data_IF_198452249320
#
_entry.id   IF_198452249320
#
_cell.length_a   1.000
_cell.length_b   1.000
_cell.length_c   1.000
_cell.angle_alpha   90.00
_cell.angle_beta   90.00
_cell.angle_gamma   90.00
#
_symmetry.space_group_name_H-M   'P 1'
#
loop_
_entity.id
_entity.type
_entity.pdbx_description
1 polymer ?
#
# COMPACT_ATOMS: atom_id res chain seq x y z
N UNK A 1 38.49 50.62 -28.88
CA UNK A 1 37.26 50.58 -28.58
C UNK A 1 36.58 49.23 -29.00
N UNK A 2 36.13 48.51 -28.07
CA UNK A 2 35.33 47.13 -28.21
C UNK A 2 35.85 45.88 -29.05
N UNK A 3 36.04 45.00 -28.35
CA UNK A 3 34.74 44.44 -27.84
C UNK A 3 34.71 43.26 -28.86
N UNK A 4 34.56 41.67 -28.93
CA UNK A 4 34.52 40.90 -27.95
C UNK A 4 34.92 39.45 -28.55
N UNK A 5 34.96 38.32 -27.48
CA UNK A 5 34.75 37.12 -27.79
C UNK A 5 34.44 36.05 -29.15
N UNK A 6 34.44 34.93 -29.75
CA UNK A 6 33.79 34.20 -29.77
C UNK A 6 34.45 32.36 -29.45
N UNK A 7 34.72 32.51 -28.27
CA UNK A 7 34.49 31.16 -27.20
C UNK A 7 32.61 30.94 -27.91
N UNK A 8 32.78 29.54 -28.72
CA UNK A 8 31.95 28.97 -28.84
C UNK A 8 32.06 27.31 -28.30
N UNK A 9 31.42 27.39 -27.16
CA UNK A 9 31.91 26.40 -26.15
C UNK A 9 30.54 25.52 -27.09
N UNK A 10 31.31 24.62 -27.29
CA UNK A 10 30.73 23.17 -27.30
C UNK A 10 30.07 22.75 -26.26
N UNK A 11 29.08 23.69 -25.66
CA UNK A 11 27.91 22.90 -24.71
C UNK A 11 26.85 21.87 -25.31
N UNK A 12 27.28 20.20 -24.55
CA UNK A 12 26.67 19.03 -25.24
C UNK A 12 25.28 19.35 -24.42
N UNK A 13 24.45 20.10 -24.81
CA UNK A 13 22.71 19.98 -24.55
C UNK A 13 22.14 18.01 -24.86
N UNK A 14 22.87 17.31 -23.60
CA UNK A 14 21.65 16.20 -23.26
C UNK A 14 20.50 16.72 -23.42
N UNK A 15 20.02 17.05 -24.59
CA UNK A 15 18.37 16.82 -24.54
C UNK A 15 18.22 15.30 -24.45
N UNK A 16 17.70 14.81 -22.94
CA UNK A 16 17.29 13.48 -22.62
C UNK A 16 15.96 13.15 -23.17
N UNK A 17 15.62 12.61 -24.42
CA UNK A 17 14.77 12.28 -24.89
C UNK A 17 14.06 11.54 -23.91
N UNK A 18 12.73 12.02 -23.55
CA UNK A 18 12.15 10.77 -23.15
C UNK A 18 11.95 9.40 -23.91
N UNK A 19 12.17 8.38 -23.04
CA UNK A 19 11.21 6.92 -23.68
C UNK A 19 10.07 7.00 -24.22
N UNK A 20 9.86 5.83 -25.56
CA UNK A 20 8.60 6.25 -25.66
C UNK A 20 7.82 5.25 -24.64
N UNK A 21 6.59 5.28 -24.38
CA UNK A 21 5.72 4.71 -22.92
C UNK A 21 6.32 2.75 -23.35
N UNK A 22 6.02 2.44 -23.87
CA UNK A 22 6.27 0.87 -24.49
C UNK A 22 7.37 0.69 -23.93
N UNK A 23 8.67 1.57 -24.07
CA UNK A 23 10.18 1.51 -23.55
C UNK A 23 10.23 1.24 -22.60
N UNK A 24 9.65 2.25 -22.15
CA UNK A 24 9.84 2.63 -20.54
C UNK A 24 8.89 1.45 -19.71
N UNK A 25 8.19 0.65 -19.98
CA UNK A 25 7.62 -0.39 -19.47
C UNK A 25 8.30 -1.49 -19.62
N UNK A 26 9.06 -1.44 -20.58
CA UNK A 26 10.24 -2.85 -20.54
C UNK A 26 10.77 -2.64 -19.71
N UNK A 27 11.71 -1.52 -20.02
CA UNK A 27 12.57 -1.37 -18.90
C UNK A 27 12.42 -1.59 -17.66
N UNK A 28 10.85 -0.63 -17.00
CA UNK A 28 10.38 -1.14 -15.78
C UNK A 28 10.33 -2.68 -15.36
N UNK A 29 9.73 -3.12 -16.29
CA UNK A 29 9.76 -5.06 -15.83
C UNK A 29 10.82 -5.59 -16.09
N UNK A 30 12.04 -4.74 -16.81
CA UNK A 30 13.49 -5.66 -16.65
C UNK A 30 13.87 -5.37 -15.52
N UNK A 31 13.87 -4.11 -14.64
CA UNK A 31 14.63 -3.70 -13.87
C UNK A 31 13.70 -4.71 -12.66
N UNK A 32 12.26 -4.69 -12.13
CA UNK A 32 11.65 -5.59 -11.22
C UNK A 32 12.07 -7.03 -11.50
N UNK A 33 12.37 -7.72 -12.95
CA UNK A 33 12.12 -9.16 -12.87
C UNK A 33 13.77 -9.30 -12.68
N UNK A 34 14.76 -8.41 -12.54
CA UNK A 34 15.89 -8.52 -12.15
C UNK A 34 15.65 -8.76 -10.29
N UNK A 35 15.29 -8.26 -9.72
CA UNK A 35 14.94 -8.23 -8.19
C UNK A 35 13.78 -9.32 -7.78
N UNK A 36 12.99 -9.88 -8.17
CA UNK A 36 11.96 -10.21 -8.45
C UNK A 36 12.43 -11.74 -9.46
N UNK A 37 12.77 -13.20 -9.10
CA UNK A 37 12.74 -13.85 -9.88
C UNK A 37 11.24 -14.31 -10.48
N UNK A 38 11.06 -13.42 -11.63
CA UNK A 38 9.09 -13.79 -11.98
C UNK A 38 9.48 -13.54 -13.61
N UNK A 39 9.74 -14.69 -13.95
CA UNK A 39 9.89 -14.98 -15.32
C UNK A 39 8.50 -14.74 -16.40
N UNK A 40 8.75 -14.53 -17.75
CA UNK A 40 7.52 -14.67 -18.63
C UNK A 40 6.38 -13.70 -18.27
N UNK A 41 6.45 -12.42 -17.34
CA UNK A 41 5.44 -11.32 -16.70
C UNK A 41 5.80 -10.55 -18.73
N UNK A 42 4.93 -10.48 -19.30
CA UNK A 42 4.77 -8.99 -20.50
C UNK A 42 3.59 -7.91 -19.64
N UNK A 43 3.93 -6.53 -20.36
CA UNK A 43 3.31 -5.77 -20.32
C UNK A 43 2.48 -5.05 -21.68
N UNK A 44 0.90 -4.83 -21.42
CA UNK A 44 0.29 -4.27 -22.15
C UNK A 44 0.80 -2.77 -22.50
N UNK A 45 0.35 -2.46 -24.16
CA UNK A 45 0.88 -1.10 -24.23
C UNK A 45 -0.01 -0.38 -23.68
N UNK A 46 0.70 0.47 -22.69
CA UNK A 46 0.95 1.63 -22.28
C UNK A 46 -0.34 2.71 -22.26
N UNK A 47 -1.46 3.05 -20.90
CA UNK A 47 -2.38 4.30 -21.33
C UNK A 47 -1.71 5.08 -20.50
N UNK A 48 -1.95 5.94 -20.89
CA UNK A 48 -2.30 7.65 -20.24
C UNK A 48 -3.83 7.64 -19.49
N UNK A 49 -3.59 7.99 -17.90
CA UNK A 49 -4.35 8.11 -17.44
C UNK A 49 -4.31 9.08 -16.04
N UNK A 50 -5.04 10.15 -16.89
CA UNK A 50 -5.44 11.27 -15.89
C UNK A 50 -6.82 11.08 -15.00
N UNK A 51 -6.42 11.80 -13.69
CA UNK A 51 -7.73 12.21 -12.43
C UNK A 51 -9.13 11.87 -13.05
N UNK A 52 -10.58 11.53 -13.10
CA UNK A 52 -11.37 11.97 -13.32
C UNK A 52 -11.83 13.35 -12.88
N UNK A 53 -12.79 13.95 -13.66
CA UNK A 53 -12.82 14.83 -13.04
C UNK A 53 -14.24 15.06 -12.32
N UNK A 54 -14.61 16.06 -10.92
CA UNK A 54 -15.80 16.23 -10.30
C UNK A 54 -15.93 14.76 -9.03
N UNK A 55 -14.33 14.47 -8.75
CA UNK A 55 -14.35 13.16 -7.56
C UNK A 55 -14.87 13.91 -6.11
N UNK A 56 -15.21 12.84 -5.33
CA UNK A 56 -15.80 13.49 -4.06
C UNK A 56 -14.10 13.59 -3.19
N UNK A 57 -13.19 13.26 -4.01
CA UNK A 57 -11.56 13.82 -3.28
C UNK A 57 -10.98 13.69 -4.51
N UNK A 58 -10.62 15.08 -4.90
CA UNK A 58 -9.41 16.16 -5.56
C UNK A 58 -7.97 15.58 -5.14
N UNK A 59 -7.56 14.53 -5.39
CA UNK A 59 -6.16 14.43 -4.87
C UNK A 59 -5.69 15.26 -5.53
N UNK A 60 -5.33 16.03 -6.97
CA UNK A 60 -4.34 17.07 -7.54
C UNK A 60 -3.44 16.23 -8.06
N UNK A 61 -3.47 14.71 -8.33
CA UNK A 61 -2.26 13.75 -8.53
C UNK A 61 -1.98 14.19 -10.63
N UNK A 62 -1.09 13.85 -10.58
CA UNK A 62 -0.43 14.41 -12.08
C UNK A 62 -0.92 13.42 -12.40
N UNK A 63 -1.05 13.53 -13.97
CA UNK A 63 -1.35 11.70 -15.17
C UNK A 63 -0.67 11.10 -15.02
N UNK A 64 -0.85 9.53 -15.19
CA UNK A 64 0.55 8.66 -15.36
C UNK A 64 0.16 8.05 -16.40
N UNK A 65 1.31 7.28 -16.51
CA UNK A 65 0.95 6.19 -17.37
C UNK A 65 0.87 4.70 -16.68
N UNK A 66 -0.52 4.08 -17.28
CA UNK A 66 -0.55 2.23 -16.93
C UNK A 66 -0.17 1.38 -17.93
N UNK A 67 0.95 0.24 -17.12
CA UNK A 67 0.35 -0.81 -17.95
C UNK A 67 -0.12 -1.92 -17.15
N UNK A 68 -0.62 -3.20 -17.74
CA UNK A 68 -1.51 -3.99 -17.07
C UNK A 68 -0.16 -5.20 -17.45
N UNK A 69 -0.01 -5.68 -16.78
CA UNK A 69 1.10 -7.70 -16.76
C UNK A 69 0.24 -8.13 -16.83
N UNK A 70 0.45 -9.35 -17.38
CA UNK A 70 0.40 -11.00 -17.56
C UNK A 70 1.39 -11.73 -17.72
N UNK A 71 1.58 -12.61 -16.89
CA UNK A 71 2.41 -13.98 -16.84
C UNK A 71 1.86 -15.24 -17.97
N UNK A 72 2.83 -16.23 -18.32
CA UNK A 72 2.57 -17.13 -18.65
C UNK A 72 1.71 -17.90 -18.12
N UNK A 73 1.37 -18.19 -16.71
CA UNK A 73 0.35 -18.32 -16.19
C UNK A 73 -1.07 -17.94 -16.12
N UNK A 74 -1.26 -16.89 -16.21
CA UNK A 74 -2.51 -15.86 -16.67
C UNK A 74 -2.51 -15.02 -15.37
N UNK A 75 -1.29 -14.97 -14.21
CA UNK A 75 -1.35 -14.04 -13.44
C UNK A 75 -1.66 -12.71 -14.05
N UNK A 76 -1.90 -12.02 -12.71
CA UNK A 76 -2.26 -10.39 -12.94
C UNK A 76 -1.07 -9.62 -12.30
N UNK A 77 -0.53 -8.49 -12.58
CA UNK A 77 -0.23 -7.20 -12.35
C UNK A 77 -0.03 -6.30 -12.78
N UNK A 78 0.94 -5.08 -12.52
CA UNK A 78 0.02 -3.63 -13.21
C UNK A 78 1.39 -2.76 -12.86
N UNK A 79 2.17 -1.60 -14.09
CA UNK A 79 3.03 -0.75 -13.58
C UNK A 79 2.21 0.76 -13.35
N UNK A 80 2.79 1.49 -12.65
CA UNK A 80 2.37 2.79 -13.03
C UNK A 80 3.51 3.34 -12.88
N UNK A 81 3.92 4.72 -13.51
CA UNK A 81 4.77 5.19 -14.21
C UNK A 81 4.09 7.23 -14.04
N UNK A 82 5.39 7.88 -14.03
CA UNK A 82 5.29 9.59 -14.24
C UNK A 82 4.82 9.70 -15.64
N UNK A 83 3.87 10.73 -15.64
CA UNK A 83 3.81 11.14 -17.02
C UNK A 83 5.06 12.22 -16.99
N UNK A 84 6.03 11.69 -17.38
CA UNK A 84 7.74 13.11 -17.25
C UNK A 84 8.52 12.41 -18.03
N UNK A 85 9.76 13.07 -18.45
CA UNK A 85 10.54 12.59 -19.49
C UNK A 85 11.26 11.77 -18.53
N UNK A 86 11.90 11.91 -16.88
CA UNK A 86 12.32 10.80 -16.45
C UNK A 86 11.43 9.08 -16.43
N UNK A 87 9.98 9.46 -16.25
CA UNK A 87 9.13 8.52 -16.42
C UNK A 87 9.06 7.41 -15.09
N UNK A 88 9.59 7.94 -14.07
CA UNK A 88 9.97 7.61 -12.80
C UNK A 88 8.78 6.24 -12.36
N UNK A 89 9.26 4.88 -12.40
CA UNK A 89 8.35 4.33 -11.43
C UNK A 89 7.39 4.88 -10.68
N UNK A 90 6.30 4.73 -10.39
CA UNK A 90 5.70 5.39 -9.00
C UNK A 90 5.11 3.72 -8.30
N UNK A 91 5.02 2.84 -9.08
CA UNK A 91 4.22 1.86 -7.97
C UNK A 91 3.94 0.30 -8.97
N UNK A 92 4.21 -0.49 -8.59
CA UNK A 92 3.79 -1.45 -9.92
C UNK A 92 3.34 -2.91 -8.32
N UNK A 93 2.48 -3.95 -8.76
CA UNK A 93 2.35 -5.08 -8.58
C UNK A 93 2.35 -6.20 -9.38
N UNK A 94 3.10 -7.38 -8.73
CA UNK A 94 3.25 -8.45 -9.27
C UNK A 94 2.10 -9.76 -8.63
N UNK A 95 1.15 -10.48 -9.22
CA UNK A 95 0.43 -11.64 -8.07
C UNK A 95 1.54 -12.53 -8.46
N UNK A 96 1.86 -13.11 -7.21
CA UNK A 96 2.83 -14.66 -6.77
C UNK A 96 2.22 -15.02 -6.32
N UNK A 97 2.65 -16.09 -6.20
CA UNK A 97 2.22 -17.70 -5.12
C UNK A 97 2.69 -17.33 -3.89
N UNK A 98 3.89 -16.41 -3.89
CA UNK A 98 4.80 -16.73 -2.88
C UNK A 98 5.37 -15.27 -2.56
N UNK A 99 5.39 -14.67 -1.07
CA UNK A 99 6.10 -14.10 -0.93
C UNK A 99 7.52 -14.31 -0.84
N UNK A 100 8.27 -13.04 -1.86
CA UNK A 100 9.60 -13.04 -2.13
C UNK A 100 10.30 -12.38 -2.03
N UNK A 101 11.58 -11.97 -1.28
CA UNK A 101 11.95 -11.05 -0.32
C UNK A 101 12.83 -10.54 -1.69
N UNK A 102 12.23 -9.19 -1.99
CA UNK A 102 13.28 -8.67 -3.04
C UNK A 102 15.10 -8.35 -2.82
N UNK A 103 15.54 -8.46 -3.80
CA UNK A 103 17.27 -8.62 -3.63
C UNK A 103 17.44 -7.10 -3.96
N UNK A 104 18.42 -6.97 -2.31
CA UNK A 104 18.11 -5.39 -2.16
C UNK A 104 17.24 -4.46 -1.59
N UNK A 105 16.08 -5.17 -0.75
CA UNK A 105 15.28 -5.45 0.15
C UNK A 105 15.31 -6.30 1.63
N UNK A 106 13.84 -5.45 2.28
CA UNK A 106 13.05 -6.40 3.34
C UNK A 106 12.24 -6.86 2.84
N UNK A 107 11.14 -7.86 3.74
CA UNK A 107 9.66 -8.60 3.80
C UNK A 107 9.80 -8.92 5.12
N UNK A 108 8.62 -9.06 5.83
CA UNK A 108 8.19 -9.15 6.57
C UNK A 108 6.76 -10.25 6.48
N UNK A 109 6.93 -11.71 6.32
CA UNK A 109 6.41 -12.47 5.55
C UNK A 109 4.92 -12.87 6.61
N UNK A 110 4.13 -13.38 6.26
CA UNK A 110 2.98 -13.93 7.04
C UNK A 110 1.87 -13.44 7.22
N UNK A 111 2.20 -11.93 7.02
CA UNK A 111 0.97 -10.94 7.25
C UNK A 111 -0.61 -11.54 6.37
N UNK A 112 -1.24 -11.73 7.00
CA UNK A 112 -2.77 -11.91 6.58
C UNK A 112 -3.26 -10.88 5.72
N UNK A 113 -3.51 -11.65 4.24
CA UNK A 113 -4.66 -10.80 3.92
C UNK A 113 -6.44 -10.26 4.12
N UNK A 114 -6.50 -9.48 3.96
CA UNK A 114 -7.98 -9.26 4.18
C UNK A 114 -8.50 -8.32 3.60
N UNK A 115 -9.46 -8.92 2.52
CA UNK A 115 -10.40 -7.98 1.39
C UNK A 115 -11.44 -7.39 2.17
N UNK A 116 -11.55 -5.57 2.37
CA UNK A 116 -12.47 -5.42 2.94
C UNK A 116 -14.36 -5.90 2.49
N UNK A 117 -14.88 -6.07 3.17
CA UNK A 117 -16.05 -6.75 3.34
C UNK A 117 -17.30 -5.72 3.98
N UNK A 118 -18.65 -5.94 3.20
CA UNK A 118 -19.56 -5.15 3.92
C UNK A 118 -20.07 -5.59 5.16
N UNK A 119 -20.07 -4.52 6.16
CA UNK A 119 -20.81 -4.25 7.76
C UNK A 119 -22.11 -3.55 7.48
N UNK A 120 -22.88 -3.37 9.02
CA UNK A 120 -23.90 -2.81 9.09
C UNK A 120 -23.59 -1.54 8.67
N UNK A 121 -24.65 -0.59 8.31
CA UNK A 121 -24.35 1.24 8.08
C UNK A 121 -24.70 1.38 9.40
N UNK A 122 -24.25 2.70 9.86
CA UNK A 122 -24.92 3.72 10.51
C UNK A 122 -26.42 4.10 9.66
N UNK A 123 -26.49 4.56 8.44
CA UNK A 123 -27.54 5.06 7.99
C UNK A 123 -27.61 4.36 6.78
N UNK A 124 -27.04 3.25 5.96
CA UNK A 124 -27.01 2.40 5.34
C UNK A 124 -27.14 1.02 5.12
N UNK A 125 -28.07 0.50 4.67
CA UNK A 125 -27.68 -1.08 4.90
C UNK A 125 -26.79 -2.03 5.16
N UNK A 126 -25.72 -1.42 4.16
CA UNK A 126 -24.23 -2.04 4.28
C UNK A 126 -23.30 -0.69 3.88
N UNK A 127 -22.57 -1.31 4.56
CA UNK A 127 -21.31 0.03 4.07
C UNK A 127 -20.07 -1.14 4.05
N UNK A 128 -18.70 -0.24 2.93
CA UNK A 128 -17.25 -0.51 3.22
C UNK A 128 -17.17 -1.15 4.97
N UNK A 129 -16.70 -1.87 5.62
CA UNK A 129 -15.50 -1.90 6.40
C UNK A 129 -14.43 -1.24 6.92
N UNK A 130 -14.11 -0.62 5.55
CA UNK A 130 -13.41 0.74 5.98
C UNK A 130 -12.21 0.11 6.02
N UNK A 131 -10.68 0.56 5.56
CA UNK A 131 -9.54 0.59 5.23
C UNK A 131 -8.68 0.45 6.54
N UNK A 132 -8.74 1.58 7.19
CA UNK A 132 -7.94 1.91 8.79
C UNK A 132 -8.46 0.34 9.67
N UNK A 133 -9.97 0.14 9.75
CA UNK A 133 -10.05 -1.12 10.84
C UNK A 133 -9.67 -2.26 10.01
N UNK A 134 -9.47 -2.34 9.01
CA UNK A 134 -9.26 -3.91 8.00
C UNK A 134 -7.87 -3.95 7.70
N UNK A 135 -6.81 -2.84 7.79
CA UNK A 135 -5.17 -3.35 7.86
C UNK A 135 -4.97 -3.30 9.23
N UNK A 136 -5.42 -2.87 9.98
CA UNK A 136 -5.15 -2.79 11.68
C UNK A 136 -5.24 -4.19 11.56
N UNK A 137 -6.67 -5.20 11.35
CA UNK A 137 -6.75 -6.46 11.64
C UNK A 137 -5.97 -7.31 11.32
N UNK A 138 -5.46 -7.09 10.13
CA UNK A 138 -4.67 -7.65 9.19
C UNK A 138 -3.31 -7.34 10.07
N UNK A 139 -2.86 -6.56 10.58
CA UNK A 139 -1.65 -6.38 11.44
C UNK A 139 -1.65 -7.58 12.63
N UNK A 140 -2.85 -6.83 13.33
CA UNK A 140 -3.36 -7.74 14.64
C UNK A 140 -3.32 -9.03 14.67
N UNK A 141 -3.75 -9.44 13.46
CA UNK A 141 -3.65 -11.16 12.71
C UNK A 141 -2.20 -11.68 12.95
N UNK A 142 -1.44 -10.62 12.32
CA UNK A 142 0.05 -11.16 12.21
C UNK A 142 0.30 -11.64 13.65
N UNK A 143 0.02 -10.55 14.84
CA UNK A 143 0.80 -10.74 16.01
C UNK A 143 -0.40 -12.30 17.00
N UNK A 144 -1.49 -12.71 16.09
CA UNK A 144 -1.65 -13.51 16.72
C UNK A 144 -1.29 -15.27 16.64
N UNK A 145 -0.74 -15.09 14.87
CA UNK A 145 0.21 -15.94 14.38
C UNK A 145 1.65 -15.95 15.23
N UNK A 146 2.51 -14.54 16.01
CA UNK A 146 3.63 -14.54 16.11
C UNK A 146 3.54 -14.28 18.27
N UNK A 147 3.49 -15.01 18.76
CA UNK A 147 3.20 -14.98 20.05
C UNK A 147 2.54 -14.74 20.82
N UNK A 148 1.60 -14.02 20.31
CA UNK A 148 0.31 -13.36 21.12
C UNK A 148 -1.21 -13.84 20.74
N UNK A 149 -1.19 -15.60 21.01
CA UNK A 149 -3.03 -16.11 20.12
C UNK A 149 -4.27 -15.15 20.80
N UNK A 150 -3.74 -15.27 22.34
CA UNK A 150 -4.64 -14.65 23.23
C UNK A 150 -5.72 -13.20 22.39
N UNK A 151 -4.66 -12.48 22.21
CA UNK A 151 -5.36 -10.85 20.80
C UNK A 151 -6.19 -11.77 20.14
N UNK A 152 -6.43 -13.04 19.85
CA UNK A 152 -7.73 -13.36 18.78
C UNK A 152 -8.92 -13.22 18.89
N UNK A 153 -9.23 -13.42 20.38
CA UNK A 153 -10.00 -13.58 21.23
C UNK A 153 -11.11 -14.98 21.77
N UNK A 154 -11.96 -15.18 22.42
CA UNK A 154 -11.91 -16.26 22.85
C UNK A 154 -12.34 -17.47 21.77
N UNK A 155 -12.36 -17.75 20.76
CA UNK A 155 -12.84 -18.82 20.30
C UNK A 155 -11.52 -19.34 18.55
N UNK A 156 -12.18 -20.52 18.71
CA UNK A 156 -11.28 -21.25 17.35
C UNK A 156 -11.87 -20.79 16.16
N UNK A 157 -12.26 -19.78 15.66
CA UNK A 157 -12.76 -19.47 14.25
C UNK A 157 -11.57 -19.68 13.44
N UNK A 158 -12.04 -20.12 11.87
CA UNK A 158 -11.12 -19.69 10.72
C UNK A 158 -10.49 -18.05 10.93
N UNK A 159 -9.35 -18.12 10.58
CA UNK A 159 -8.61 -16.96 10.10
C UNK A 159 -9.39 -15.45 9.50
N UNK A 160 -10.24 -16.07 8.32
CA UNK A 160 -11.00 -14.73 7.57
C UNK A 160 -11.83 -14.19 9.12
N UNK A 161 -12.53 -15.63 9.88
CA UNK A 161 -13.83 -14.69 10.87
C UNK A 161 -13.00 -14.16 11.83
N UNK A 162 -11.98 -14.77 12.85
CA UNK A 162 -11.02 -13.81 13.40
C UNK A 162 -10.23 -12.60 12.45
N UNK A 163 -10.23 -12.06 11.46
CA UNK A 163 -9.86 -10.68 11.43
C UNK A 163 -11.26 -10.18 10.75
N UNK A 164 -12.30 -10.73 10.69
CA UNK A 164 -13.28 -9.81 10.33
C UNK A 164 -13.68 -9.48 11.70
N UNK A 165 -13.83 -10.01 12.72
CA UNK A 165 -13.91 -10.05 13.98
C UNK A 165 -13.10 -8.70 14.68
N UNK A 166 -12.07 -9.05 14.31
CA UNK A 166 -11.11 -7.98 14.95
C UNK A 166 -11.05 -6.40 14.26
N UNK A 167 -11.53 -6.53 12.86
CA UNK A 167 -12.19 -5.39 12.35
C UNK A 167 -13.24 -4.64 12.95
N UNK A 168 -14.60 -5.73 13.16
CA UNK A 168 -15.47 -4.76 13.94
C UNK A 168 -14.68 -4.56 15.67
N UNK A 169 -14.21 -4.84 15.66
CA UNK A 169 -13.22 -4.56 17.84
C UNK A 169 -12.87 -3.06 17.61
N UNK A 170 -12.13 -3.00 16.13
CA UNK A 170 -11.32 -1.87 16.18
C UNK A 170 -12.26 -0.89 15.73
N UNK A 171 -12.94 -1.15 14.74
CA UNK A 171 -14.19 -0.08 14.36
C UNK A 171 -14.65 0.24 15.17
N UNK A 172 -15.30 -0.19 16.32
CA UNK A 172 -16.29 0.47 17.35
C UNK A 172 -15.82 1.27 18.35
N UNK A 173 -14.44 1.22 18.05
CA UNK A 173 -13.28 2.36 18.74
C UNK A 173 -13.08 3.69 18.10
N UNK A 174 -13.45 3.67 16.98
CA UNK A 174 -13.16 4.91 15.95
C UNK A 174 -14.46 5.36 15.67
N UNK A 175 -14.16 6.57 15.19
CA UNK A 175 -15.00 7.55 14.86
C UNK A 175 -15.30 7.15 13.52
N UNK A 176 -15.71 6.58 13.05
CA UNK A 176 -16.15 6.16 11.49
C UNK A 176 -17.43 7.08 10.87
N UNK A 177 -16.84 7.71 9.41
CA UNK A 177 -17.29 8.25 8.85
C UNK A 177 -17.97 7.33 7.44
N UNK A 178 -19.29 7.56 7.26
CA UNK A 178 -19.68 6.88 5.97
C UNK A 178 -19.82 7.90 4.45
N UNK A 179 -19.39 7.60 3.23
CA UNK A 179 -19.59 8.24 2.19
C UNK A 179 -20.04 7.39 1.00
N UNK A 180 -21.05 8.01 0.54
CA UNK A 180 -21.37 7.57 -0.71
C UNK A 180 -20.70 7.26 -1.49
N UNK A 181 -20.79 6.09 -2.35
CA UNK A 181 -19.91 5.82 -3.63
C UNK A 181 -20.43 6.48 -4.92
N UNK A 182 -20.49 7.81 -5.21
CA UNK A 182 -20.81 8.28 -6.42
C UNK A 182 -19.43 8.82 -7.63
N UNK A 183 -18.52 8.18 -6.89
CA UNK A 183 -17.46 7.99 -8.34
C UNK A 183 -17.39 6.68 -8.55
N UNK A 184 -17.26 5.58 -7.63
CA UNK A 184 -17.32 3.97 -8.22
C UNK A 184 -16.45 3.38 -7.84
N UNK A 185 -15.81 3.94 -7.15
CA UNK A 185 -14.13 3.14 -6.23
C UNK A 185 -14.93 1.57 -6.22
N UNK A 186 -16.25 1.13 -5.56
CA UNK A 186 -16.52 0.00 -5.29
C UNK A 186 -17.65 -0.61 -6.66
N UNK A 187 -17.29 -1.71 -7.13
CA UNK A 187 -18.22 -2.06 -8.35
C UNK A 187 -19.35 -2.46 -8.06
N UNK A 188 -20.03 -2.41 -7.40
CA UNK A 188 -21.42 -2.52 -6.88
C UNK A 188 -22.07 -1.10 -6.16
N UNK A 189 -21.30 0.03 -5.84
CA UNK A 189 -21.71 1.13 -5.54
C UNK A 189 -22.05 0.89 -3.80
N UNK A 190 -21.45 0.17 -3.42
CA UNK A 190 -21.28 0.19 -2.24
C UNK A 190 -20.79 1.25 -0.89
N UNK A 191 -21.38 1.88 -0.22
CA UNK A 191 -20.71 2.88 0.40
C UNK A 191 -19.81 2.46 1.21
N UNK A 192 -18.31 3.93 1.07
CA UNK A 192 -17.33 3.89 1.61
C UNK A 192 -17.28 4.31 3.21
N UNK A 193 -16.60 3.29 3.88
CA UNK A 193 -16.03 3.96 5.33
C UNK A 193 -14.38 4.60 5.49
N UNK A 194 -14.15 5.14 6.39
CA UNK A 194 -13.15 5.92 6.89
C UNK A 194 -13.15 6.19 8.09
N UNK A 195 -11.89 6.14 8.81
CA UNK A 195 -11.59 7.01 10.13
C UNK A 195 -10.09 7.53 9.62
N UNK A 196 -9.61 8.71 11.18
CA UNK A 196 -8.43 8.80 10.79
C UNK A 196 -7.38 7.87 11.45
N UNK A 197 -5.91 7.57 10.89
CA UNK A 197 -5.38 6.90 11.20
C UNK A 197 -4.78 6.91 12.61
N UNK A 198 -4.55 8.04 13.40
CA UNK A 198 -4.15 8.50 14.50
C UNK A 198 -5.18 7.55 15.76
N UNK A 199 -6.74 7.50 15.22
CA UNK A 199 -7.77 6.88 15.84
C UNK A 199 -7.38 5.48 16.01
N UNK A 200 -6.66 4.52 15.03
CA UNK A 200 -6.27 3.49 14.97
C UNK A 200 -5.40 2.94 15.56
N UNK A 201 -4.02 3.40 15.98
CA UNK A 201 -3.08 3.67 16.75
C UNK A 201 -3.74 3.24 18.44
N UNK A 202 -4.68 4.19 18.82
CA UNK A 202 -5.38 4.12 19.84
C UNK A 202 -6.16 2.86 20.15
N UNK A 203 -6.65 2.96 19.15
CA UNK A 203 -7.69 1.82 18.80
C UNK A 203 -7.55 0.26 19.67
N UNK A 204 -6.03 0.17 18.70
CA UNK A 204 -4.95 -0.72 18.78
C UNK A 204 -4.79 -1.32 20.17
N UNK A 205 -4.31 -0.13 20.77
CA UNK A 205 -3.74 -0.30 22.22
C UNK A 205 -4.76 -0.67 23.19
N UNK A 206 -5.86 -0.12 23.21
CA UNK A 206 -7.43 -0.20 23.61
C UNK A 206 -7.87 -2.07 23.65
N UNK A 207 -7.80 -2.55 22.38
CA UNK A 207 -7.81 -3.94 22.19
C UNK A 207 -7.23 -4.77 22.80
N UNK A 208 -5.50 -4.18 22.59
CA UNK A 208 -4.86 -4.54 23.45
C UNK A 208 -4.71 -5.50 25.04
N UNK A 209 -5.16 -4.15 25.53
CA UNK A 209 -5.30 -3.79 26.87
C UNK A 209 -6.42 -4.62 27.60
N UNK A 210 -7.80 -5.10 26.83
CA UNK A 210 -8.80 -5.42 26.82
C UNK A 210 -8.61 -7.20 26.75
N UNK A 211 -7.69 -7.14 25.90
CA UNK A 211 -6.97 -8.87 25.94
C UNK A 211 -6.15 -9.17 26.38
N UNK A 212 -5.68 -8.30 27.38
CA UNK A 212 -4.36 -8.49 28.24
C UNK A 212 -3.21 -8.96 27.05
N UNK A 213 -2.18 -8.34 26.19
CA UNK A 213 -1.58 -8.11 25.37
C UNK A 213 -0.94 -7.32 25.31
N UNK A 214 0.77 -7.59 25.83
CA UNK A 214 1.08 -6.33 26.44
C UNK A 214 2.04 -5.60 24.91
N UNK A 215 1.07 -4.50 24.12
CA UNK A 215 1.49 -4.28 22.87
C UNK A 215 0.62 -2.66 22.86
N UNK A 216 1.82 -2.24 22.40
CA UNK A 216 2.08 -0.56 22.37
C UNK A 216 1.93 -0.41 20.33
N UNK A 217 1.28 1.19 20.43
CA UNK A 217 0.80 1.03 19.16
C UNK A 217 1.49 2.84 18.84
N UNK A 218 1.88 3.17 18.18
CA UNK A 218 2.37 4.81 18.50
C UNK A 218 2.23 4.97 16.64
N UNK A 219 1.67 6.20 16.75
CA UNK A 219 1.30 7.16 15.31
C UNK A 219 2.70 8.02 15.20
N UNK A 220 3.39 7.96 13.85
CA UNK A 220 4.06 9.02 13.74
C UNK A 220 4.09 9.50 12.27
N UNK A 221 4.81 10.72 11.79
CA UNK A 221 5.10 11.04 10.42
C UNK A 221 5.68 9.71 10.10
N UNK A 222 5.44 9.57 8.68
CA UNK A 222 6.52 8.16 7.59
C UNK A 222 7.55 9.00 7.85
N UNK A 223 8.15 7.31 8.00
CA UNK A 223 10.24 7.38 7.89
C UNK A 223 9.97 6.48 7.12
N UNK A 224 11.19 6.05 5.53
CA UNK A 224 11.47 4.88 5.17
C UNK A 224 12.57 3.91 6.46
N UNK A 225 13.00 4.93 6.88
CA UNK A 225 14.64 4.26 7.73
C UNK A 225 13.58 3.53 9.46
N UNK A 226 12.39 4.33 9.22
CA UNK A 226 11.49 3.08 10.48
C UNK A 226 11.21 2.34 10.15
N UNK A 227 10.10 2.15 8.91
CA UNK A 227 10.34 0.68 7.72
C UNK A 227 11.43 -0.13 7.74
N UNK A 228 12.01 0.03 7.39
CA UNK A 228 13.61 -0.64 7.27
C UNK A 228 13.62 -1.13 8.89
N UNK A 229 13.87 -0.30 9.85
CA UNK A 229 14.04 -1.10 10.63
C UNK A 229 13.12 -2.06 11.48
N UNK A 230 11.58 -1.92 11.48
CA UNK A 230 10.75 -2.51 11.58
C UNK A 230 10.40 -4.05 10.96
N UNK A 231 11.06 -4.09 9.40
CA UNK A 231 11.08 -5.18 8.60
C UNK A 231 12.06 -5.93 9.19
N UNK A 232 13.43 -5.22 9.51
CA UNK A 232 14.81 -6.05 10.07
C UNK A 232 13.87 -6.36 11.04
N UNK A 233 13.16 -6.40 11.36
CA UNK A 233 12.79 -6.62 13.24
C UNK A 233 11.78 -7.71 12.69
N UNK A 234 11.11 -8.29 12.04
CA UNK A 234 10.04 -8.92 11.01
C UNK A 234 8.55 -8.17 11.54
N UNK A 235 8.45 -7.11 11.74
CA UNK A 235 7.14 -5.97 12.44
C UNK A 235 6.34 -5.52 11.68
N UNK A 236 5.52 -6.15 11.13
CA UNK A 236 4.73 -5.20 9.86
C UNK A 236 4.47 -3.47 10.90
N UNK A 237 4.26 -2.54 9.60
CA UNK A 237 3.53 -1.35 10.40
C UNK A 237 2.31 -1.45 9.70
N UNK A 238 1.27 -0.26 10.24
CA UNK A 238 -0.24 0.38 9.13
C UNK A 238 0.77 2.03 8.66
N UNK A 239 0.42 2.08 7.55
CA UNK A 239 1.12 2.84 7.04
C UNK A 239 -0.32 3.52 6.25
N UNK A 240 -0.10 4.69 6.21
CA UNK A 240 -1.23 5.73 5.19
C UNK A 240 -0.76 6.92 4.20
N UNK A 241 -1.19 6.87 3.40
CA UNK A 241 -0.90 6.68 2.01
C UNK A 241 -2.02 7.93 0.78
N UNK A 242 -1.81 8.67 0.10
CA UNK A 242 -2.72 8.62 -1.07
C UNK A 242 -2.19 8.11 -2.34
N UNK A 243 -3.13 7.11 -2.52
CA UNK A 243 -2.75 6.42 -4.19
C UNK A 243 -3.60 6.39 -5.32
N UNK A 244 -3.79 5.67 -6.08
CA UNK A 244 -5.07 5.56 -7.05
C UNK A 244 -5.26 4.12 -6.34
N UNK A 245 -6.15 3.97 -7.28
CA UNK A 245 -7.19 2.30 -7.15
C UNK A 245 -6.44 1.71 -8.35
N UNK A 246 -5.70 0.73 -8.33
CA UNK A 246 -5.00 -0.17 -9.16
C UNK A 246 -5.84 -1.12 -10.39
N UNK A 247 -6.73 -0.88 -9.90
CA UNK A 247 -8.08 -1.16 -11.35
C UNK A 247 -8.89 -0.17 -12.21
N UNK A 248 -8.65 0.47 -11.16
CA UNK A 248 -9.67 2.46 -11.25
C UNK A 248 -8.96 3.26 -11.06
N UNK A 249 -7.55 3.03 -12.02
CA UNK A 249 -6.57 4.62 -11.78
C UNK A 249 -6.99 5.98 -12.15
N UNK A 250 -8.04 6.44 -12.49
CA UNK A 250 -8.53 7.25 -12.55
C UNK A 250 -8.97 8.04 -11.01
N UNK A 251 -9.55 7.11 -9.74
CA UNK A 251 -9.84 7.45 -8.93
C UNK A 251 -8.27 7.06 -7.61
N UNK A 252 -8.54 7.97 -7.19
CA UNK A 252 -7.49 7.96 -5.90
C UNK A 252 -8.16 8.12 -4.46
N UNK A 253 -7.41 7.86 -3.57
CA UNK A 253 -8.13 8.02 -2.17
C UNK A 253 -6.73 8.04 -1.48
N UNK A 254 -7.65 8.66 -0.05
CA UNK A 254 -6.21 8.37 1.19
C UNK A 254 -6.64 7.39 1.95
N UNK A 255 -5.91 6.20 1.90
CA UNK A 255 -5.83 4.78 1.78
C UNK A 255 -4.77 4.09 2.92
N UNK A 256 -5.35 3.41 3.95
CA UNK A 256 -4.49 2.74 4.78
C UNK A 256 -4.42 1.11 4.71
N UNK A 257 -3.00 0.81 4.88
CA UNK A 257 -2.37 -0.56 4.45
C UNK A 257 -1.51 -1.08 5.05
N UNK A 258 -1.03 -2.73 5.31
CA UNK A 258 -0.48 -2.91 6.23
C UNK A 258 1.28 -2.81 5.39
N UNK A 259 2.23 -1.88 5.85
CA UNK A 259 3.72 -2.52 5.48
C UNK A 259 4.11 -3.52 5.98
N UNK A 260 4.70 -4.44 4.99
CA UNK A 260 5.07 -5.29 5.12
C UNK A 260 6.89 -5.32 4.68
N UNK A 261 7.22 -4.69 4.00
CA UNK A 261 8.31 -4.78 3.46
C UNK A 261 8.81 -3.25 2.94
N UNK A 262 9.95 -3.19 2.73
CA UNK A 262 10.53 -2.35 1.43
C UNK A 262 12.10 -2.89 0.63
N UNK A 263 12.31 -1.77 -0.37
CA UNK A 263 12.70 -2.09 -1.84
C UNK A 263 13.49 -1.15 -2.47
N UNK A 264 14.67 -0.97 -2.77
CA UNK A 264 15.24 0.17 -3.27
C UNK A 264 15.57 -0.29 -4.56
N UNK A 265 15.15 0.49 -5.93
CA UNK A 265 14.78 0.40 -7.36
C UNK A 265 14.88 1.03 -8.26
N UNK A 266 15.93 1.28 -9.39
CA UNK A 266 16.26 2.41 -9.97
C UNK A 266 16.59 3.89 -9.18
N UNK A 267 17.30 3.54 -8.13
CA UNK A 267 17.14 4.56 -7.43
C UNK A 267 16.40 5.45 -6.54
N UNK A 268 15.16 4.71 -6.46
CA UNK A 268 14.34 5.26 -5.74
C UNK A 268 13.49 3.89 -4.41
N UNK A 269 12.58 4.44 -3.47
CA UNK A 269 12.33 3.93 -2.68
C UNK A 269 10.98 3.19 -2.47
N UNK A 270 10.63 2.51 -1.83
CA UNK A 270 9.34 1.92 -2.38
C UNK A 270 9.08 1.11 -0.58
N UNK A 271 8.02 1.18 -0.39
CA UNK A 271 6.93 0.06 0.36
C UNK A 271 6.48 -1.20 -0.35
N UNK A 272 6.28 -2.18 0.28
CA UNK A 272 5.80 -2.86 0.20
C UNK A 272 5.27 -3.21 1.13
N UNK A 273 3.37 -3.35 0.53
CA UNK A 273 2.34 -3.12 1.44
C UNK A 273 1.11 -4.79 1.14
N UNK A 274 0.49 -5.26 2.04
CA UNK A 274 -0.71 -5.40 2.21
C UNK A 274 -2.06 -4.78 1.84
N UNK A 275 -3.05 -4.45 0.70
CA UNK A 275 -3.29 -3.73 -0.04
C UNK A 275 -4.98 -4.40 0.16
N UNK A 276 -5.72 -3.53 1.27
CA UNK A 276 -7.20 -4.26 1.73
C UNK A 276 -8.31 -4.20 0.49
N UNK A 277 -7.78 -2.72 -0.88
CA UNK A 277 -8.84 -2.66 -1.87
C UNK A 277 -8.05 -2.76 -2.91
N UNK A 278 -7.08 -3.88 -3.17
CA UNK A 278 -6.50 -4.86 -4.02
C UNK A 278 -6.46 -5.83 -4.30
N UNK A 279 -7.76 -6.73 -5.02
CA UNK A 279 -7.71 -7.68 -5.44
C UNK A 279 -6.89 -8.70 -5.88
N UNK A 280 -6.09 -9.10 -5.13
CA UNK A 280 -5.35 -10.21 -5.27
C UNK A 280 -5.62 -11.59 -5.59
N UNK A 281 -5.47 -12.62 -7.13
CA UNK A 281 -5.70 -13.74 -6.90
C UNK A 281 -4.98 -14.35 -5.74
N UNK A 282 -3.89 -14.19 -5.18
CA UNK A 282 -2.57 -14.51 -4.54
C UNK A 282 -2.72 -13.24 -3.24
N UNK A 283 -3.25 -14.42 -2.00
CA UNK A 283 -2.98 -13.39 -0.64
C UNK A 283 -1.29 -13.38 -0.42
N UNK A 284 -0.11 -13.42 -0.99
CA UNK A 284 0.94 -12.69 -1.04
C UNK A 284 0.93 -12.45 -1.89
N UNK A 285 0.62 -11.59 -3.07
CA UNK A 285 0.62 -10.91 -3.36
C UNK A 285 1.28 -9.11 -2.42
N UNK A 286 2.22 -8.43 -2.90
CA UNK A 286 2.60 -7.45 -2.24
C UNK A 286 2.21 -6.07 -3.52
N UNK A 287 1.70 -5.36 -3.15
CA UNK A 287 2.07 -4.04 -3.89
C UNK A 287 3.14 -3.38 -3.19
N UNK A 288 3.79 -2.20 -3.98
CA UNK A 288 5.39 -1.63 -4.48
C UNK A 288 4.85 -0.37 -4.00
N UNK A 289 4.95 0.70 -3.42
CA UNK A 289 4.08 1.98 -3.93
C UNK A 289 5.90 2.78 -3.39
N UNK A 290 5.97 4.04 -4.69
CA UNK A 290 6.83 4.77 -4.06
C UNK A 290 6.90 5.69 -2.88
N UNK A 291 7.58 5.70 -1.99
CA UNK A 291 7.72 5.98 -0.59
C UNK A 291 6.95 7.68 -0.65
N UNK A 292 7.16 8.69 -1.62
CA UNK A 292 6.57 9.65 -1.43
C UNK A 292 4.68 9.74 -1.38
N UNK A 293 4.07 8.26 -1.42
CA UNK A 293 3.06 8.07 -1.54
C UNK A 293 2.03 8.60 -0.20
N UNK A 294 3.90 8.12 1.21
CA UNK A 294 2.89 7.35 2.01
C UNK A 294 3.53 8.69 3.38
N UNK A 295 2.56 9.14 4.10
CA UNK A 295 2.30 10.31 4.78
C UNK A 295 2.64 9.83 6.30
N UNK A 296 2.04 9.15 6.80
CA UNK A 296 2.16 8.26 8.07
C UNK A 296 2.11 7.21 8.43
N UNK A 297 3.04 6.62 9.48
CA UNK A 297 3.39 5.35 10.36
C UNK A 297 2.83 4.91 11.49
N UNK A 298 2.27 4.02 11.91
CA UNK A 298 2.36 3.72 13.01
C UNK A 298 2.80 2.11 13.28
N UNK A 299 3.61 2.29 14.28
CA UNK A 299 4.42 0.99 14.57
C UNK A 299 3.24 0.15 15.98
N UNK A 300 3.25 -0.73 15.52
CA UNK A 300 2.68 -1.81 16.51
C UNK A 300 3.86 -2.74 17.17
N UNK A 301 4.41 -2.97 18.75
CA UNK A 301 4.94 -3.85 19.18
C UNK A 301 5.24 -4.19 20.09
N UNK A 302 5.26 -4.89 20.73
CA UNK A 302 5.42 -5.93 21.92
C UNK A 302 6.17 -4.59 22.99
N UNK A 303 5.49 -4.64 23.94
CA UNK A 303 6.04 -3.84 25.31
C UNK A 303 7.54 -4.46 25.77
N UNK A 304 8.29 -3.64 25.88
CA UNK A 304 9.94 -4.41 26.56
C UNK A 304 9.48 -4.80 27.92
N UNK A 305 9.70 -5.57 28.73
CA UNK A 305 9.86 -6.14 29.51
C UNK A 305 10.41 -5.55 30.58
N UNK A 306 9.50 -4.52 31.06
CA UNK A 306 9.68 -3.74 32.38
C UNK A 306 9.70 -2.14 32.07
N UNK A 307 9.06 -1.69 31.65
CA UNK A 307 8.95 -0.48 31.69
C UNK A 307 7.52 -0.36 31.94
N UNK A 308 7.15 -0.56 33.52
CA UNK A 308 6.06 0.04 34.32
C UNK A 308 5.97 1.95 33.81
N UNK A 309 5.08 1.92 33.36
CA UNK A 309 4.18 3.45 33.31
C UNK A 309 3.91 4.06 34.51
#
# INVERSE_FOLDING_TARGET
MRFALALSLLASFHAAFALPPEDRAREHLSEITAIFPAQGWKASPPLLVSQAPGQLYESGLPPVWKADLVDERGRHGYLLWENSPRGTLLEFALDSDSETTPKGGGLTPGVPALQQFPVPGLKSANVASGCVPTAGASLVGYWTTHGFPEWAGPALQPLDLRLKSTTLRLRKRMRMAEMPDTSGYTDDGMPLSGAFPQELASSIEKDAQENAVPMSAKFSQFSFEHLKQETAAFRPVLLSCMVRLPQKPHLSWGHEVVGVGWLELGGEQYAGVKDNFYPSESPQTVRWIRQEAFQSLIRVQPEKPGEEK
#
